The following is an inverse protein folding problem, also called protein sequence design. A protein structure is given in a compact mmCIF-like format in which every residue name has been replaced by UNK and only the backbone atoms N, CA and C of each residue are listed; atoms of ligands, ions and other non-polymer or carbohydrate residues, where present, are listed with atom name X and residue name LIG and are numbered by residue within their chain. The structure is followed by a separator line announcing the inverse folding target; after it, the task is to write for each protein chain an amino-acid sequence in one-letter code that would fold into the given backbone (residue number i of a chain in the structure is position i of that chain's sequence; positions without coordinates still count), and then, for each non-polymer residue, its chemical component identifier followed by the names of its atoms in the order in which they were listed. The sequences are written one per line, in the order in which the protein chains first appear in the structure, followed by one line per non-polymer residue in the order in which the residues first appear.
data_IF_176466385901
#
_entry.id   IF_176466385901
#
_cell.length_a   1.000
_cell.length_b   1.000
_cell.length_c   1.000
_cell.angle_alpha   90.00
_cell.angle_beta   90.00
_cell.angle_gamma   90.00
#
_symmetry.space_group_name_H-M   'P 1'
#
loop_
_entity.id
_entity.type
_entity.pdbx_description
1 polymer ?
#
# COMPACT_ATOMS: atom_id res chain seq x y z
N UNK A 1 -22.12 -14.66 13.54
CA UNK A 1 -23.02 -14.95 12.27
C UNK A 1 -23.72 -15.97 12.33
N UNK A 2 -24.86 -15.65 12.16
CA UNK A 2 -26.12 -16.55 11.62
C UNK A 2 -25.71 -17.92 11.24
N UNK A 3 -26.09 -19.35 11.86
CA UNK A 3 -25.39 -20.42 10.58
C UNK A 3 -25.76 -20.24 9.38
N UNK A 4 -26.84 -19.31 8.96
CA UNK A 4 -26.98 -19.56 7.34
C UNK A 4 -25.80 -19.07 6.62
N UNK A 5 -25.83 -17.50 7.22
CA UNK A 5 -24.88 -16.21 6.55
C UNK A 5 -23.98 -17.46 6.49
N UNK A 6 -23.17 -17.74 7.61
CA UNK A 6 -21.81 -19.08 7.54
C UNK A 6 -22.01 -20.13 6.80
N UNK A 7 -23.16 -21.02 6.63
CA UNK A 7 -23.09 -21.55 5.30
C UNK A 7 -22.83 -21.24 4.06
N UNK A 8 -23.23 -20.01 3.39
CA UNK A 8 -24.05 -19.35 2.37
C UNK A 8 -22.06 -18.95 2.24
N UNK A 9 -21.34 -18.22 3.13
CA UNK A 9 -19.86 -17.99 3.11
C UNK A 9 -18.94 -18.99 2.75
N UNK A 10 -19.43 -20.18 3.92
CA UNK A 10 -18.55 -21.16 3.27
C UNK A 10 -18.65 -22.30 2.05
N UNK A 11 -20.01 -21.86 1.35
CA UNK A 11 -19.83 -22.56 -0.14
C UNK A 11 -19.73 -21.62 -1.05
N UNK A 12 -19.55 -20.38 -0.75
CA UNK A 12 -19.24 -19.15 -1.73
C UNK A 12 -17.61 -18.88 -1.81
N UNK A 13 -16.90 -19.14 -0.81
CA UNK A 13 -15.65 -19.22 -0.31
C UNK A 13 -14.47 -20.69 -0.82
N UNK A 14 -15.22 -21.70 -0.41
CA UNK A 14 -14.38 -23.00 -0.32
C UNK A 14 -14.39 -23.61 -1.88
N UNK A 15 -13.51 -23.40 -2.58
CA UNK A 15 -12.94 -23.89 -3.59
C UNK A 15 -12.70 -25.37 -3.92
N UNK A 16 -12.70 -26.16 -5.06
CA UNK A 16 -11.48 -27.91 -4.29
C UNK A 16 -10.22 -26.81 -4.05
N UNK A 17 -9.45 -27.79 -3.88
CA UNK A 17 -8.12 -27.34 -3.29
C UNK A 17 -8.26 -25.56 -2.88
N UNK A 18 -8.87 -24.83 -2.04
CA UNK A 18 -8.87 -23.17 -1.59
C UNK A 18 -8.62 -23.22 -0.10
N UNK A 19 -8.60 -22.53 0.34
CA UNK A 19 -7.96 -22.60 1.65
C UNK A 19 -8.68 -21.54 2.61
N UNK A 20 -9.53 -22.16 3.48
CA UNK A 20 -10.41 -20.77 3.77
C UNK A 20 -10.06 -20.39 5.23
N UNK A 21 -10.26 -19.24 6.07
CA UNK A 21 -10.32 -18.79 7.68
C UNK A 21 -11.33 -18.78 8.04
N UNK A 22 -11.47 -19.72 8.63
CA UNK A 22 -12.50 -20.17 9.30
C UNK A 22 -13.04 -19.09 11.02
N UNK A 23 -13.93 -18.20 10.99
CA UNK A 23 -14.49 -17.95 12.31
C UNK A 23 -14.61 -16.62 12.55
N UNK A 24 -15.88 -16.25 13.23
CA UNK A 24 -15.72 -14.97 14.01
C UNK A 24 -14.71 -14.56 14.87
N UNK A 25 -13.84 -15.46 15.39
CA UNK A 25 -12.59 -14.95 16.12
C UNK A 25 -11.37 -15.34 15.43
N UNK A 26 -10.63 -14.32 15.49
CA UNK A 26 -9.69 -14.22 14.98
C UNK A 26 -8.74 -15.21 14.94
N UNK A 27 -8.37 -16.17 14.14
CA UNK A 27 -8.12 -17.48 14.08
C UNK A 27 -7.02 -17.74 13.09
N UNK A 28 -6.43 -17.76 13.06
CA UNK A 28 -5.14 -17.77 11.71
C UNK A 28 -5.09 -19.21 11.33
N UNK A 29 -6.15 -20.36 11.28
CA UNK A 29 -6.59 -22.07 11.31
C UNK A 29 -6.53 -21.77 9.83
N UNK A 30 -5.86 -22.41 9.04
CA UNK A 30 -6.02 -23.00 7.39
C UNK A 30 -6.72 -23.76 7.68
N UNK A 31 -7.67 -23.80 6.59
CA UNK A 31 -8.68 -25.01 6.78
C UNK A 31 -8.77 -25.60 5.29
N UNK A 32 -7.92 -26.69 4.91
CA UNK A 32 -8.25 -27.20 3.53
C UNK A 32 -9.39 -28.09 3.15
N UNK A 33 -10.11 -27.79 2.06
CA UNK A 33 -11.33 -28.43 1.55
C UNK A 33 -11.00 -29.43 1.09
N UNK A 34 -11.25 -31.11 2.25
CA UNK A 34 -11.02 -32.37 1.53
C UNK A 34 -11.82 -32.80 0.43
N UNK A 35 -13.03 -32.55 1.21
CA UNK A 35 -14.37 -32.89 0.88
C UNK A 35 -15.64 -32.14 0.42
N UNK A 36 -15.77 -32.44 -0.51
CA UNK A 36 -17.50 -31.49 -0.60
C UNK A 36 -18.41 -32.11 -1.40
N UNK A 37 -19.91 -32.60 -1.19
CA UNK A 37 -20.81 -33.37 -1.38
C UNK A 37 -22.13 -32.81 -1.29
N UNK A 38 -23.24 -33.11 -2.10
CA UNK A 38 -24.46 -32.38 -1.91
C UNK A 38 -25.19 -33.91 -1.59
N UNK A 39 -25.88 -33.90 -0.26
CA UNK A 39 -27.11 -34.76 0.42
C UNK A 39 -28.28 -34.55 -0.17
N UNK A 40 -28.85 -35.21 -0.75
CA UNK A 40 -29.94 -35.27 -1.52
C UNK A 40 -30.28 -36.25 -0.97
N UNK A 41 -31.39 -35.22 -0.05
CA UNK A 41 -32.15 -35.70 1.37
C UNK A 41 -33.95 -35.28 0.98
N UNK A 42 -34.00 -35.69 -0.06
CA UNK A 42 -35.51 -35.10 -0.51
C UNK A 42 -36.24 -34.06 0.27
N UNK A 43 -37.74 -33.58 0.29
CA UNK A 43 -38.36 -32.30 0.58
C UNK A 43 -37.58 -31.39 1.24
N UNK A 44 -36.32 -31.48 2.22
CA UNK A 44 -35.88 -30.66 3.02
C UNK A 44 -34.71 -29.65 2.22
N UNK A 45 -34.51 -28.55 2.64
CA UNK A 45 -33.54 -27.72 2.07
C UNK A 45 -32.16 -28.27 1.61
N UNK A 46 -31.43 -27.99 0.56
CA UNK A 46 -30.31 -28.39 -0.19
C UNK A 46 -29.24 -28.48 1.31
N UNK A 47 -28.85 -29.75 1.72
CA UNK A 47 -27.84 -29.82 2.52
C UNK A 47 -26.69 -30.07 1.75
N UNK A 48 -25.19 -29.13 2.03
CA UNK A 48 -24.40 -29.92 1.38
C UNK A 48 -23.13 -29.80 2.70
N UNK A 49 -22.76 -30.85 2.48
CA UNK A 49 -21.41 -31.59 3.43
C UNK A 49 -20.18 -31.12 3.10
N UNK A 50 -19.46 -30.17 3.66
CA UNK A 50 -18.04 -29.94 3.73
C UNK A 50 -17.22 -30.88 4.44
N UNK A 51 -16.07 -31.95 4.12
CA UNK A 51 -15.33 -32.18 4.92
C UNK A 51 -13.77 -31.02 4.89
N UNK A 52 -13.24 -30.93 5.57
CA UNK A 52 -12.50 -29.88 6.09
C UNK A 52 -11.52 -30.20 7.78
N UNK A 53 -10.15 -30.13 6.49
CA UNK A 53 -9.39 -30.39 7.57
C UNK A 53 -8.42 -29.07 8.06
N UNK A 54 -8.74 -29.22 10.01
CA UNK A 54 -7.82 -28.55 10.09
C UNK A 54 -6.21 -28.24 9.76
N UNK A 55 -5.72 -27.57 8.94
CA UNK A 55 -3.99 -27.41 9.07
C UNK A 55 -3.69 -26.50 10.44
N UNK A 56 -3.45 -27.27 11.42
CA UNK A 56 -3.01 -26.82 12.71
C UNK A 56 -1.13 -26.20 12.12
N UNK A 57 -1.24 -24.95 11.65
CA UNK A 57 0.37 -24.64 11.24
C UNK A 57 0.95 -24.06 13.19
N UNK A 58 1.66 -25.12 13.35
CA UNK A 58 2.49 -25.06 14.49
C UNK A 58 3.45 -24.13 14.52
N UNK A 59 3.86 -23.53 13.19
CA UNK A 59 4.76 -22.67 13.19
C UNK A 59 4.68 -21.12 13.42
N UNK A 60 3.04 -20.91 13.97
CA UNK A 60 2.47 -19.77 14.25
C UNK A 60 2.54 -19.07 15.94
N UNK A 61 3.10 -19.91 16.73
CA UNK A 61 3.44 -19.95 18.09
C UNK A 61 4.42 -19.54 17.93
N UNK A 62 5.60 -20.57 17.05
CA UNK A 62 7.33 -20.84 17.66
C UNK A 62 7.44 -19.71 17.27
N UNK A 63 7.55 -18.20 15.99
CA UNK A 63 7.89 -17.40 15.56
C UNK A 63 7.63 -15.91 16.47
N UNK A 64 6.65 -16.01 17.45
CA UNK A 64 6.58 -14.51 18.22
C UNK A 64 7.63 -14.82 19.11
N UNK A 65 8.65 -15.58 19.55
CA UNK A 65 9.87 -15.63 20.41
C UNK A 65 10.90 -15.28 19.72
N UNK A 66 11.19 -15.50 18.87
CA UNK A 66 12.73 -15.85 17.71
C UNK A 66 12.51 -13.71 17.68
N UNK A 67 13.49 -13.20 18.45
CA UNK A 67 13.94 -12.05 18.35
C UNK A 67 15.51 -11.95 16.64
N UNK A 68 15.37 -11.42 16.10
CA UNK A 68 15.79 -12.12 14.18
C UNK A 68 15.03 -11.88 13.63
N UNK A 69 15.80 -10.50 12.77
CA UNK A 69 14.76 -9.99 11.29
C UNK A 69 15.07 -11.41 10.47
N UNK A 70 13.80 -11.74 10.37
CA UNK A 70 13.15 -12.86 9.51
C UNK A 70 11.53 -12.03 8.34
N UNK A 71 11.69 -12.55 7.27
CA UNK A 71 11.41 -12.22 6.07
C UNK A 71 9.89 -11.98 6.43
N UNK A 72 9.05 -11.67 5.89
CA UNK A 72 7.63 -11.40 5.27
C UNK A 72 7.04 -13.09 5.06
N UNK A 73 5.86 -13.58 5.53
CA UNK A 73 5.57 -14.80 5.66
C UNK A 73 4.00 -14.27 4.34
N UNK A 74 4.43 -15.20 3.72
CA UNK A 74 3.85 -14.46 2.50
C UNK A 74 3.00 -15.66 2.37
N UNK A 75 1.78 -15.81 1.80
CA UNK A 75 0.53 -17.10 1.98
C UNK A 75 0.58 -17.14 0.34
N UNK A 76 0.14 -18.20 -0.15
CA UNK A 76 0.34 -18.70 -1.89
C UNK A 76 -0.53 -17.79 -2.01
N UNK A 77 -1.59 -17.72 -1.86
CA UNK A 77 -2.73 -16.52 -2.70
C UNK A 77 -2.03 -15.09 -3.17
N UNK A 78 -1.60 -14.44 -1.93
CA UNK A 78 -0.58 -13.34 -2.32
C UNK A 78 0.70 -13.80 -3.82
N UNK A 79 1.11 -14.61 -3.59
CA UNK A 79 2.13 -15.10 -4.62
C UNK A 79 1.38 -15.24 -6.10
N UNK A 80 0.44 -15.84 -6.38
CA UNK A 80 -1.12 -16.08 -7.22
C UNK A 80 -1.37 -14.41 -7.70
N UNK A 81 -1.73 -13.83 -6.91
CA UNK A 81 -1.95 -12.49 -7.31
C UNK A 81 -0.55 -11.26 -7.72
N UNK A 82 0.76 -11.72 -7.12
CA UNK A 82 1.47 -10.65 -7.35
C UNK A 82 2.06 -11.39 -9.35
N UNK A 83 1.88 -12.87 -9.40
CA UNK A 83 1.88 -13.99 -10.59
C UNK A 83 1.16 -13.34 -11.66
N UNK A 84 0.19 -13.02 -11.24
CA UNK A 84 -1.22 -12.77 -12.12
C UNK A 84 -1.19 -11.05 -12.24
N UNK A 85 -0.36 -9.84 -11.74
CA UNK A 85 -0.44 -9.18 -11.72
C UNK A 85 -0.14 -8.10 -12.88
N UNK A 86 -0.20 -7.43 -13.42
CA UNK A 86 1.12 -6.50 -14.56
C UNK A 86 2.50 -6.47 -14.53
N UNK A 87 2.94 -6.77 -15.72
CA UNK A 87 4.51 -6.72 -15.09
C UNK A 87 5.18 -5.52 -14.77
N UNK A 88 6.50 -5.46 -14.38
CA UNK A 88 6.96 -4.01 -13.99
C UNK A 88 7.49 -3.73 -15.10
N UNK A 89 7.65 -2.76 -15.27
CA UNK A 89 8.14 -1.87 -16.56
C UNK A 89 9.65 -1.68 -16.06
N UNK A 90 10.25 -2.57 -17.14
CA UNK A 90 11.95 -2.88 -17.19
C UNK A 90 12.59 -2.01 -17.44
N UNK A 91 12.11 -0.88 -18.23
CA UNK A 91 13.02 0.01 -19.05
C UNK A 91 12.63 1.46 -18.54
N UNK A 92 13.28 2.59 -18.73
CA UNK A 92 12.95 3.63 -18.25
C UNK A 92 12.10 4.53 -18.89
N UNK A 93 10.74 4.92 -18.83
CA UNK A 93 10.00 5.65 -19.74
C UNK A 93 10.18 6.82 -20.58
N UNK A 94 11.01 7.13 -21.30
CA UNK A 94 10.88 8.39 -22.43
C UNK A 94 10.18 9.34 -21.63
N UNK A 95 8.73 9.22 -22.08
CA UNK A 95 7.41 9.88 -21.64
C UNK A 95 6.40 9.27 -20.57
N UNK A 96 6.96 10.01 -19.20
CA UNK A 96 6.78 8.99 -18.18
C UNK A 96 4.55 9.24 -17.91
N UNK A 97 4.19 10.15 -18.57
CA UNK A 97 3.32 10.46 -18.29
C UNK A 97 1.76 9.47 -19.57
N UNK A 98 2.67 9.41 -20.52
CA UNK A 98 2.46 8.44 -21.59
C UNK A 98 2.15 6.57 -21.55
N UNK A 99 3.54 6.74 -21.23
CA UNK A 99 3.72 5.64 -20.34
C UNK A 99 2.63 4.91 -18.99
N UNK A 100 2.28 6.14 -17.70
CA UNK A 100 1.32 6.12 -17.07
C UNK A 100 0.05 5.63 -17.27
N UNK A 101 -0.53 6.77 -18.61
CA UNK A 101 -2.14 6.63 -18.96
C UNK A 101 -1.87 5.12 -19.20
N UNK A 102 -1.03 4.63 -20.39
CA UNK A 102 -1.02 3.19 -20.71
C UNK A 102 -1.12 2.36 -19.36
N UNK A 103 -0.06 2.40 -18.58
CA UNK A 103 -0.19 1.45 -17.42
C UNK A 103 -1.61 1.15 -16.33
N UNK A 104 -1.89 2.50 -16.33
CA UNK A 104 -3.37 2.37 -15.18
C UNK A 104 -4.11 1.67 -16.21
N UNK A 105 -4.65 1.64 -17.70
CA UNK A 105 -5.51 0.45 -18.15
C UNK A 105 -5.39 -1.25 -17.91
N UNK A 106 -4.11 -1.21 -17.67
CA UNK A 106 -3.36 -2.82 -17.26
C UNK A 106 -3.39 -3.02 -15.77
N UNK A 107 -3.59 -1.91 -15.01
CA UNK A 107 -3.21 -2.29 -13.75
C UNK A 107 -4.54 -3.02 -12.88
N UNK A 108 -4.00 -4.48 -12.32
CA UNK A 108 -5.33 -5.11 -12.11
C UNK A 108 -5.23 -4.75 -10.31
N UNK A 109 -6.25 -4.41 -9.94
CA UNK A 109 -6.41 -3.78 -8.68
C UNK A 109 -6.92 -5.48 -7.98
N UNK A 110 -6.89 -5.44 -6.31
CA UNK A 110 -7.07 -6.72 -5.69
C UNK A 110 -9.21 -7.12 -5.62
N UNK A 111 -9.41 -5.75 -5.80
CA UNK A 111 -11.13 -6.21 -5.86
C UNK A 111 -11.43 -6.83 -7.12
N UNK A 112 -10.74 -6.73 -8.59
CA UNK A 112 -10.81 -6.81 -9.75
C UNK A 112 -10.80 -8.20 -9.74
N UNK A 113 -9.87 -9.06 -8.86
CA UNK A 113 -9.38 -10.19 -9.38
C UNK A 113 -9.30 -11.06 -8.17
N UNK A 114 -9.88 -10.85 -6.65
CA UNK A 114 -10.43 -11.53 -5.90
C UNK A 114 -11.72 -10.62 -4.94
N UNK A 115 -11.98 -11.46 -4.55
CA UNK A 115 -13.16 -11.48 -2.93
C UNK A 115 -12.73 -10.54 -1.75
N UNK A 116 -13.06 -9.56 -1.28
CA UNK A 116 -12.29 -9.06 -0.69
C UNK A 116 -12.94 -9.02 0.99
N UNK A 117 -14.66 -9.30 0.57
CA UNK A 117 -15.16 -9.62 1.68
C UNK A 117 -14.62 -10.09 3.63
N UNK A 118 -13.84 -10.72 3.01
CA UNK A 118 -13.35 -11.99 4.25
C UNK A 118 -12.62 -10.85 5.01
N UNK A 119 -12.04 -9.73 4.48
CA UNK A 119 -10.89 -9.04 5.45
C UNK A 119 -11.96 -8.30 6.57
N UNK A 120 -11.29 -8.14 7.80
CA UNK A 120 -12.31 -7.59 9.07
C UNK A 120 -12.26 -6.00 8.83
N UNK A 121 -11.56 -5.45 8.17
CA UNK A 121 -11.19 -3.85 7.83
C UNK A 121 -10.87 -3.34 6.88
N UNK A 122 -11.17 -2.39 6.55
CA UNK A 122 -10.31 -1.89 4.65
C UNK A 122 -9.86 -0.81 5.41
N UNK A 123 -8.29 -0.03 5.07
CA UNK A 123 -7.80 0.43 5.08
C UNK A 123 -7.24 1.16 4.34
N UNK A 124 -7.38 2.72 3.63
CA UNK A 124 -6.36 2.88 2.55
C UNK A 124 -5.50 4.49 3.12
N UNK A 125 -4.31 4.31 2.88
CA UNK A 125 -2.99 5.25 3.27
C UNK A 125 -2.44 5.80 2.33
N UNK A 126 -2.61 7.10 2.22
CA UNK A 126 -1.88 7.88 1.10
C UNK A 126 -0.73 8.74 1.87
N UNK A 127 0.47 8.74 1.37
CA UNK A 127 1.65 8.98 2.01
C UNK A 127 2.15 9.62 0.93
N UNK A 128 2.69 11.34 1.47
CA UNK A 128 2.97 12.68 0.84
C UNK A 128 1.23 12.79 -0.38
N UNK A 129 0.38 13.32 0.52
CA UNK A 129 -0.93 13.37 0.08
C UNK A 129 -1.57 15.26 0.02
N UNK A 130 -0.58 15.83 -1.10
CA UNK A 130 -0.60 17.17 -1.43
C UNK A 130 -1.95 17.77 -1.85
N UNK A 131 -3.21 16.77 -2.21
CA UNK A 131 -4.66 16.92 -2.35
C UNK A 131 -5.09 15.87 -2.13
N UNK A 132 -6.58 15.91 -1.90
CA UNK A 132 -7.33 14.82 -1.69
C UNK A 132 -7.68 14.85 -3.68
N UNK A 133 -7.62 16.15 -4.26
CA UNK A 133 -8.21 15.67 -5.72
C UNK A 133 -7.14 14.86 -6.52
N UNK A 134 -5.73 14.83 -6.17
CA UNK A 134 -4.70 13.85 -6.86
C UNK A 134 -4.65 12.66 -6.83
N UNK A 135 -5.29 11.97 -5.60
CA UNK A 135 -5.02 11.02 -4.70
C UNK A 135 -6.45 10.48 -4.74
N UNK A 136 -6.44 10.39 -3.05
CA UNK A 136 -8.10 9.72 -2.82
C UNK A 136 -9.35 10.07 -3.46
N UNK A 137 -9.39 11.02 -3.73
CA UNK A 137 -10.62 12.09 -4.86
C UNK A 137 -10.63 11.52 -6.17
N UNK A 138 -9.69 10.84 -6.59
CA UNK A 138 -9.35 10.56 -8.19
C UNK A 138 -9.37 8.85 -8.15
N UNK A 139 -7.79 8.32 -8.60
CA UNK A 139 -7.97 7.33 -8.81
C UNK A 139 -8.89 6.37 -7.52
N UNK A 140 -8.39 6.21 -6.37
CA UNK A 140 -8.71 5.52 -5.04
C UNK A 140 -10.36 5.43 -5.15
N UNK A 141 -10.59 6.73 -5.38
CA UNK A 141 -12.76 6.48 -5.49
C UNK A 141 -12.68 5.51 -6.83
N UNK A 142 -12.15 5.45 -7.94
CA UNK A 142 -12.35 4.82 -9.01
C UNK A 142 -12.37 3.77 -9.34
N UNK A 143 -11.75 3.19 -8.19
CA UNK A 143 -11.17 1.48 -7.80
C UNK A 143 -11.31 1.06 -6.41
N UNK A 144 -11.84 2.07 -5.20
CA UNK A 144 -12.25 1.80 -4.09
C UNK A 144 -13.21 2.53 -3.82
N UNK A 145 -14.03 2.24 -2.57
CA UNK A 145 -14.32 0.90 -2.29
C UNK A 145 -15.16 -0.05 -3.47
N UNK A 146 -14.96 -0.85 -3.45
CA UNK A 146 -16.04 -1.87 -4.05
C UNK A 146 -16.28 -3.16 -3.24
N UNK A 147 -17.38 -4.07 -3.89
CA UNK A 147 -17.77 -5.06 -3.06
C UNK A 147 -18.82 -4.44 -1.63
N UNK A 148 -19.08 -3.21 -1.80
CA UNK A 148 -19.88 -2.82 -0.42
C UNK A 148 -19.15 -2.60 1.06
N UNK A 149 -17.89 -2.55 0.80
CA UNK A 149 -17.01 -2.31 1.62
C UNK A 149 -16.75 -1.20 1.88
N UNK A 150 -16.47 -0.12 2.95
CA UNK A 150 -16.24 0.75 3.27
C UNK A 150 -14.32 1.12 3.78
N UNK A 151 -14.12 2.58 3.96
CA UNK A 151 -12.65 2.42 4.08
C UNK A 151 -12.19 3.65 4.73
N UNK A 152 -11.47 3.40 6.08
CA UNK A 152 -10.86 4.08 7.15
C UNK A 152 -9.81 4.50 6.08
N UNK A 153 -9.82 5.90 6.04
CA UNK A 153 -8.63 6.52 4.63
C UNK A 153 -7.78 7.41 6.05
N UNK A 154 -6.74 7.19 5.97
CA UNK A 154 -5.70 8.15 6.10
C UNK A 154 -4.81 9.07 5.41
N UNK A 155 -4.55 10.51 5.39
CA UNK A 155 -4.36 11.10 4.50
C UNK A 155 -2.27 11.73 5.27
N UNK A 156 -1.45 11.57 5.27
CA UNK A 156 -0.31 12.00 5.50
C UNK A 156 0.50 12.92 4.48
N UNK A 157 0.28 13.88 5.47
CA UNK A 157 1.01 15.48 4.68
C UNK A 157 1.71 16.21 5.59
N UNK A 158 2.50 16.68 5.41
CA UNK A 158 3.63 17.75 6.21
C UNK A 158 3.77 19.15 6.21
N UNK A 159 3.28 19.60 5.04
CA UNK A 159 2.85 20.95 4.55
C UNK A 159 1.85 20.98 4.88
N UNK A 160 1.44 22.31 5.82
CA UNK A 160 0.43 22.89 6.12
C UNK A 160 -0.48 24.02 5.31
N UNK A 161 0.09 23.91 4.26
CA UNK A 161 -0.46 24.35 2.88
C UNK A 161 -2.00 23.84 2.09
N UNK A 162 -1.70 22.12 2.73
CA UNK A 162 -2.27 21.17 2.49
C UNK A 162 -3.46 21.23 2.92
N UNK A 163 -3.12 21.40 4.36
CA UNK A 163 -4.20 20.80 5.21
C UNK A 163 -5.41 21.39 5.02
N UNK A 164 -5.57 22.32 4.92
CA UNK A 164 -7.13 22.94 5.10
C UNK A 164 -7.99 22.16 3.77
N UNK A 165 -7.72 21.54 2.77
CA UNK A 165 -8.60 20.42 2.01
C UNK A 165 -8.49 19.44 2.69
N UNK A 166 -7.95 18.76 3.63
CA UNK A 166 -8.67 17.77 4.06
C UNK A 166 -9.50 18.29 5.64
N UNK A 167 -9.43 18.99 5.88
CA UNK A 167 -10.84 19.64 7.34
C UNK A 167 -11.92 19.90 6.77
N UNK A 168 -11.62 19.65 5.37
CA UNK A 168 -13.26 19.73 4.93
C UNK A 168 -13.74 18.22 5.04
N UNK A 169 -13.10 17.09 4.53
CA UNK A 169 -13.24 15.96 4.45
C UNK A 169 -13.58 15.00 5.58
N UNK A 170 -14.32 15.12 6.41
CA UNK A 170 -14.84 14.52 7.57
C UNK A 170 -15.08 12.78 7.57
N UNK A 171 -14.32 12.39 6.10
CA UNK A 171 -14.14 10.89 6.09
C UNK A 171 -12.65 10.64 5.94
N UNK A 172 -12.23 11.47 5.96
CA UNK A 172 -10.28 11.11 6.34
C UNK A 172 -9.63 12.06 7.41
N UNK A 173 -8.96 10.81 7.79
CA UNK A 173 -7.97 11.37 8.72
C UNK A 173 -6.76 11.94 8.32
N UNK A 174 -6.46 13.35 8.76
CA UNK A 174 -4.97 14.17 7.93
C UNK A 174 -4.30 13.47 9.50
N UNK A 175 -3.38 13.38 8.98
CA UNK A 175 -2.01 12.98 9.90
C UNK A 175 -0.84 14.26 9.30
N UNK A 176 -0.93 15.57 10.19
CA UNK A 176 -0.30 16.46 9.77
C UNK A 176 0.91 16.06 10.45
N UNK A 177 2.05 15.53 9.85
CA UNK A 177 3.16 14.85 9.92
C UNK A 177 4.07 14.35 8.54
N UNK A 178 4.94 14.40 8.23
CA UNK A 178 5.85 13.64 7.44
C UNK A 178 6.11 12.18 7.66
N UNK A 179 5.85 11.16 7.27
CA UNK A 179 6.26 9.67 7.28
C UNK A 179 7.85 9.66 7.05
N UNK A 180 8.30 8.80 8.16
CA UNK A 180 9.88 9.05 8.58
C UNK A 180 10.23 8.07 9.27
N UNK A 181 11.46 7.99 9.56
CA UNK A 181 12.37 6.77 9.88
C UNK A 181 12.51 6.47 11.28
N UNK A 182 11.80 7.67 12.06
CA UNK A 182 11.77 7.69 13.87
C UNK A 182 11.12 9.00 13.65
N UNK A 183 10.58 9.30 15.16
CA UNK A 183 9.82 10.84 15.45
C UNK A 183 11.41 11.97 15.70
N UNK A 184 11.34 12.82 14.99
CA UNK A 184 12.42 14.07 15.00
C UNK A 184 11.67 15.32 14.44
N UNK A 185 12.18 16.02 14.31
CA UNK A 185 12.05 17.01 14.16
C UNK A 185 12.93 17.20 12.59
N UNK A 186 12.28 17.82 11.10
CA UNK A 186 13.35 17.70 9.83
C UNK A 186 13.19 19.25 9.52
N UNK A 187 14.00 19.62 8.31
CA UNK A 187 13.90 20.45 7.47
C UNK A 187 13.02 20.24 6.24
N UNK A 188 12.35 21.43 5.79
CA UNK A 188 11.60 20.82 4.91
C UNK A 188 12.40 22.07 3.76
N UNK A 189 12.67 21.63 2.72
CA UNK A 189 13.03 22.63 1.49
C UNK A 189 12.10 22.54 0.50
N UNK A 190 11.73 23.61 -0.26
CA UNK A 190 10.47 24.29 -0.96
C UNK A 190 11.77 24.25 -1.99
N UNK A 191 11.68 23.33 -3.32
CA UNK A 191 12.56 23.54 -4.47
C UNK A 191 12.18 24.35 -5.31
N UNK A 192 12.21 26.07 -5.39
CA UNK A 192 12.48 26.38 -6.40
C UNK A 192 12.86 26.09 -7.74
N UNK A 193 12.06 25.90 -9.02
CA UNK A 193 12.74 25.88 -10.00
C UNK A 193 13.58 26.66 -10.36
N UNK A 194 14.97 26.75 -10.68
CA UNK A 194 15.49 27.57 -11.36
C UNK A 194 15.15 28.21 -12.72
N UNK A 195 14.75 29.48 -12.28
CA UNK A 195 13.96 30.20 -13.58
C UNK A 195 12.89 30.29 -13.98
N UNK A 196 12.05 30.12 -12.49
CA UNK A 196 10.58 30.24 -12.48
C UNK A 196 10.45 31.32 -11.82
N UNK A 197 10.41 33.06 -12.15
CA UNK A 197 9.74 33.55 -11.21
C UNK A 197 8.64 32.84 -10.20
N UNK A 198 8.25 33.37 -8.78
CA UNK A 198 7.38 32.85 -8.21
C UNK A 198 6.02 33.77 -8.59
N UNK A 199 5.41 32.64 -9.44
CA UNK A 199 4.11 33.04 -9.95
C UNK A 199 3.31 32.24 -8.80
N UNK A 200 2.81 32.99 -7.68
CA UNK A 200 1.89 32.45 -6.59
C UNK A 200 1.52 31.29 -5.95
N UNK A 201 0.94 30.20 -7.15
CA UNK A 201 0.10 29.63 -7.23
C UNK A 201 0.54 28.52 -7.59
N UNK A 202 2.03 27.89 -7.72
CA UNK A 202 2.37 26.92 -8.10
C UNK A 202 3.74 26.40 -7.15
N UNK A 203 3.44 26.16 -5.75
CA UNK A 203 4.48 25.43 -5.19
C UNK A 203 4.65 24.25 -5.26
N UNK A 204 6.18 24.04 -5.36
CA UNK A 204 6.62 22.38 -5.83
C UNK A 204 6.42 21.73 -4.55
N UNK A 205 6.35 20.33 -4.33
CA UNK A 205 6.57 19.70 -3.45
C UNK A 205 7.97 19.61 -3.03
N UNK A 206 8.39 19.78 -1.64
CA UNK A 206 9.51 20.27 -0.73
C UNK A 206 9.48 18.81 -0.71
N UNK A 207 11.03 18.53 -0.26
CA UNK A 207 11.61 17.98 0.24
C UNK A 207 12.38 17.89 1.16
N UNK A 208 12.36 16.79 2.03
CA UNK A 208 12.93 16.49 3.63
C UNK A 208 14.33 16.70 3.30
N UNK A 209 15.15 16.61 4.50
CA UNK A 209 16.23 16.59 4.82
C UNK A 209 16.51 16.44 6.35
N UNK A 210 17.65 15.62 7.09
CA UNK A 210 17.74 15.93 8.46
C UNK A 210 18.32 17.01 8.92
N UNK A 211 17.73 17.83 9.31
CA UNK A 211 18.38 18.73 10.12
C UNK A 211 19.66 19.16 10.15
N UNK A 212 20.59 19.57 9.49
CA UNK A 212 21.66 19.39 9.10
C UNK A 212 21.85 21.42 9.43
N UNK A 213 23.25 21.49 10.45
CA UNK A 213 23.07 23.27 10.59
C UNK A 213 23.41 23.91 9.25
N UNK A 214 22.85 25.13 9.13
CA UNK A 214 23.17 25.96 7.97
C UNK A 214 23.21 25.56 5.96
N UNK A 215 21.88 26.00 6.03
CA UNK A 215 21.80 26.58 5.07
C UNK A 215 20.71 27.97 4.74
N UNK A 216 21.07 29.03 4.39
CA UNK A 216 19.83 29.78 4.31
C UNK A 216 18.81 30.39 3.30
N UNK A 217 18.04 29.16 3.64
CA UNK A 217 16.95 29.16 2.46
C UNK A 217 16.05 29.01 3.75
N UNK A 218 14.40 29.22 3.34
CA UNK A 218 13.37 29.49 4.04
C UNK A 218 12.85 28.29 4.32
N UNK A 219 13.55 27.26 5.16
CA UNK A 219 13.54 25.88 5.84
C UNK A 219 12.51 26.26 6.49
N UNK A 220 10.98 25.77 6.31
CA UNK A 220 10.24 24.95 7.03
C UNK A 220 10.59 23.82 7.96
N UNK A 221 10.43 24.08 9.67
CA UNK A 221 10.56 23.07 10.46
C UNK A 221 9.27 22.19 10.16
N UNK A 222 8.94 20.63 9.91
CA UNK A 222 8.31 19.90 10.31
C UNK A 222 8.54 18.91 11.07
N UNK A 223 7.52 18.12 11.56
CA UNK A 223 7.16 16.92 12.41
C UNK A 223 7.30 15.94 11.69
N UNK A 224 8.00 15.06 11.62
CA UNK A 224 8.52 13.57 11.33
C UNK A 224 8.24 13.03 12.34
N UNK A 225 7.83 11.75 12.12
CA UNK A 225 6.85 10.50 12.74
C UNK A 225 7.46 8.76 12.41
N UNK A 226 8.08 7.87 13.26
CA UNK A 226 8.32 6.75 13.03
C UNK A 226 7.02 6.04 11.91
N UNK A 227 7.10 5.99 10.59
CA UNK A 227 6.07 5.37 9.81
C UNK A 227 5.54 3.94 10.36
N UNK A 228 6.91 2.89 9.87
CA UNK A 228 6.55 1.62 10.20
C UNK A 228 5.99 1.41 11.40
N UNK A 229 5.99 1.86 12.67
CA UNK A 229 5.76 2.16 14.05
C UNK A 229 4.16 2.45 14.23
N UNK A 230 3.78 3.63 13.45
CA UNK A 230 2.45 4.14 13.41
C UNK A 230 1.73 3.24 12.60
N UNK A 231 2.20 2.24 11.60
CA UNK A 231 1.78 1.37 10.54
C UNK A 231 1.16 -0.09 11.41
N UNK A 232 1.97 -0.36 12.51
CA UNK A 232 2.34 -1.58 13.55
C UNK A 232 1.43 -1.28 14.36
N UNK A 233 0.94 -0.32 14.91
CA UNK A 233 -0.08 -0.13 15.82
C UNK A 233 -1.59 0.40 15.26
N UNK A 234 -1.62 1.21 14.26
CA UNK A 234 -2.74 1.39 13.38
C UNK A 234 -3.58 -0.28 12.73
N UNK A 235 -2.59 -0.83 12.12
CA UNK A 235 -2.99 -1.94 11.38
C UNK A 235 -2.88 -3.59 11.62
N UNK A 236 -3.34 -4.71 11.40
CA UNK A 236 -3.39 -5.79 11.75
C UNK A 236 -3.26 -6.82 10.51
N UNK A 237 -2.86 -7.93 10.30
CA UNK A 237 -2.50 -8.79 9.30
C UNK A 237 -4.22 -9.06 8.67
N UNK A 238 -5.05 -8.86 9.39
CA UNK A 238 -6.39 -9.42 9.06
C UNK A 238 -7.01 -8.31 8.05
N UNK A 239 -6.49 -7.39 8.31
CA UNK A 239 -7.25 -5.98 7.58
C UNK A 239 -6.53 -5.57 6.01
N UNK A 240 -6.84 -5.20 5.39
CA UNK A 240 -7.06 -4.74 3.39
C UNK A 240 -6.69 -3.68 3.97
N UNK A 241 -5.02 -3.59 3.35
CA UNK A 241 -4.12 -2.08 3.30
C UNK A 241 -3.79 -2.16 2.03
N UNK A 242 -4.34 -0.67 1.36
CA UNK A 242 -3.96 0.02 0.11
C UNK A 242 -3.25 0.72 0.53
N UNK A 243 -2.58 1.09 -0.02
CA UNK A 243 -1.60 2.64 -0.02
C UNK A 243 -1.05 3.05 -1.01
N UNK A 244 -1.16 4.30 -1.20
CA UNK A 244 -0.46 4.65 -2.00
C UNK A 244 1.23 5.80 -1.58
N UNK A 245 2.28 6.02 -2.10
CA UNK A 245 3.26 6.75 -1.66
C UNK A 245 3.83 7.48 -2.46
N UNK A 246 4.10 8.99 -2.11
CA UNK A 246 4.75 9.70 -3.06
C UNK A 246 5.65 10.91 -2.61
N UNK A 247 6.54 10.44 -1.55
CA UNK A 247 7.03 11.24 -0.54
C UNK A 247 8.54 12.00 -1.13
N UNK A 248 8.89 12.36 -2.16
CA UNK A 248 9.82 13.20 -2.69
C UNK A 248 11.51 12.76 -2.36
N UNK A 249 11.75 11.55 -2.37
CA UNK A 249 12.70 10.90 -2.87
C UNK A 249 12.75 10.00 -1.36
N UNK A 250 12.63 9.88 -0.14
CA UNK A 250 12.26 9.29 0.87
C UNK A 250 11.71 7.76 0.47
N UNK A 251 11.21 7.02 -0.32
CA UNK A 251 10.82 6.21 -0.99
C UNK A 251 12.14 5.44 -0.22
N UNK A 252 13.67 5.39 -0.69
CA UNK A 252 14.58 4.82 -0.53
C UNK A 252 15.20 4.63 0.81
N UNK A 253 14.67 5.34 1.57
CA UNK A 253 14.78 5.49 3.39
C UNK A 253 13.65 4.47 3.74
N UNK A 254 12.51 5.07 3.56
CA UNK A 254 11.16 4.40 4.38
C UNK A 254 10.78 3.16 3.75
N UNK A 255 10.90 2.60 3.03
CA UNK A 255 10.65 1.20 1.73
C UNK A 255 12.10 0.26 2.49
N UNK A 256 13.00 0.10 2.85
CA UNK A 256 13.77 -0.52 3.34
C UNK A 256 13.48 -0.46 5.12
N UNK A 257 13.65 0.64 5.54
CA UNK A 257 12.58 0.68 6.86
C UNK A 257 11.87 -0.45 7.30
N UNK A 258 10.64 -0.11 6.24
CA UNK A 258 9.61 -1.01 6.51
C UNK A 258 9.83 -2.62 6.24
N UNK A 259 10.57 -2.59 5.11
CA UNK A 259 11.22 -4.10 5.03
C UNK A 259 11.89 -4.59 6.45
N UNK A 260 12.60 -4.23 6.78
CA UNK A 260 13.24 -4.30 8.03
C UNK A 260 12.58 -4.09 9.34
N UNK A 261 11.74 -3.61 9.14
CA UNK A 261 10.62 -3.78 10.51
C UNK A 261 9.65 -4.34 10.53
N UNK A 262 9.56 -5.46 8.98
CA UNK A 262 8.52 -6.13 9.26
C UNK A 262 6.88 -5.51 8.95
N UNK A 263 6.91 -4.25 9.45
CA UNK A 263 5.70 -3.45 8.87
C UNK A 263 5.31 -3.49 7.40
N UNK A 264 6.09 -4.09 6.55
CA UNK A 264 5.95 -4.18 4.90
C UNK A 264 4.87 -5.31 4.94
N UNK A 265 4.54 -6.04 5.80
CA UNK A 265 3.81 -7.22 5.43
C UNK A 265 2.47 -7.36 5.78
N UNK A 266 1.78 -5.94 6.46
CA UNK A 266 0.73 -5.62 6.78
C UNK A 266 0.06 -4.84 5.63
N UNK A 267 0.97 -4.78 4.36
CA UNK A 267 0.30 -4.02 2.87
C UNK A 267 0.08 -4.84 2.24
N UNK A 268 -0.88 -4.74 1.80
CA UNK A 268 -1.64 -5.93 0.53
C UNK A 268 -1.28 -5.40 -0.67
N UNK A 269 -1.45 -3.99 -1.37
CA UNK A 269 -1.17 -3.36 -2.18
C UNK A 269 -0.66 -1.85 -2.18
N UNK A 270 0.33 -1.83 -2.89
CA UNK A 270 0.90 -0.24 -3.00
C UNK A 270 1.07 0.43 -4.36
N UNK A 271 1.40 1.09 -4.26
CA UNK A 271 1.29 2.71 -5.63
C UNK A 271 2.27 3.31 -5.21
N UNK A 272 3.57 3.55 -5.34
CA UNK A 272 4.79 4.00 -5.19
C UNK A 272 4.68 4.70 -6.27
N UNK A 273 5.17 6.08 -6.24
CA UNK A 273 6.00 6.70 -6.80
C UNK A 273 7.39 6.97 -6.41
N UNK A 274 8.48 6.42 -7.01
CA UNK A 274 9.40 6.49 -7.23
C UNK A 274 10.72 7.73 -7.53
N UNK A 275 10.93 8.75 -7.24
CA UNK A 275 11.93 9.41 -7.34
C UNK A 275 13.22 9.39 -7.58
N UNK A 276 13.90 9.94 -8.67
CA UNK A 276 15.02 9.34 -8.97
C UNK A 276 15.87 10.03 -10.76
N UNK A 277 16.32 10.12 -10.99
CA UNK A 277 17.07 11.43 -11.97
C UNK A 277 16.61 11.02 -13.30
N UNK A 278 15.70 11.78 -13.67
CA UNK A 278 14.86 12.00 -14.82
C UNK A 278 15.61 12.92 -15.84
N UNK A 279 15.61 12.35 -16.99
CA UNK A 279 15.76 13.23 -18.19
C UNK A 279 14.83 13.91 -18.23
N UNK A 280 15.80 15.64 -18.46
CA UNK A 280 15.08 17.18 -18.37
C UNK A 280 14.06 17.32 -19.54
N UNK A 281 12.69 17.48 -19.68
CA UNK A 281 11.98 18.10 -20.67
C UNK A 281 12.52 19.46 -21.53
N UNK A 282 13.31 20.48 -20.67
CA UNK A 282 14.21 21.50 -21.08
C UNK A 282 15.48 21.46 -22.18
N UNK A 283 16.19 20.18 -21.90
CA UNK A 283 17.59 20.13 -21.96
C UNK A 283 17.53 19.34 -22.81
N UNK A 284 17.84 18.80 -23.71
CA UNK A 284 18.26 17.70 -24.33
C UNK A 284 19.21 17.04 -23.94
N UNK A 285 19.36 15.20 -23.43
CA UNK A 285 20.77 14.30 -23.32
C UNK A 285 21.07 15.83 -21.86
N UNK A 286 20.31 16.03 -20.86
CA UNK A 286 20.74 16.61 -19.52
C UNK A 286 19.70 15.56 -18.23
N UNK A 287 20.50 15.02 -17.64
CA UNK A 287 19.30 14.52 -16.24
C UNK A 287 19.41 15.60 -15.04
N UNK A 288 17.90 15.60 -14.43
CA UNK A 288 17.67 16.03 -13.56
C UNK A 288 18.53 16.03 -12.05
N UNK A 289 19.33 16.77 -11.51
CA UNK A 289 20.14 16.44 -10.20
C UNK A 289 19.35 16.76 -8.82
N UNK A 290 17.83 16.85 -9.14
CA UNK A 290 16.97 16.34 -7.99
C UNK A 290 17.16 15.54 -6.93
N UNK A 291 17.39 14.24 -8.09
CA UNK A 291 17.20 12.74 -7.17
C UNK A 291 18.69 12.42 -7.43
N UNK A 292 19.93 11.78 -6.88
CA UNK A 292 20.77 10.89 -6.87
C UNK A 292 20.89 8.94 -6.91
N UNK A 293 19.19 9.25 -8.02
CA UNK A 293 18.91 7.76 -7.78
C UNK A 293 18.73 7.12 -9.15
N UNK A 294 18.96 6.11 -9.56
CA UNK A 294 18.47 5.41 -11.20
C UNK A 294 17.34 4.92 -11.04
N UNK A 295 16.81 5.00 -11.90
CA UNK A 295 15.31 3.77 -12.68
C UNK A 295 15.81 2.87 -12.09
N UNK A 296 16.94 1.76 -12.68
CA UNK A 296 17.34 0.60 -11.71
C UNK A 296 16.91 0.58 -10.50
N UNK A 297 17.47 1.49 -9.60
CA UNK A 297 17.51 1.42 -8.17
C UNK A 297 15.85 1.36 -7.87
N UNK A 298 14.81 2.21 -8.68
CA UNK A 298 13.59 2.08 -8.54
C UNK A 298 12.85 0.66 -8.78
N UNK A 299 13.61 -0.16 -9.56
CA UNK A 299 12.96 -1.41 -10.63
C UNK A 299 13.49 -2.57 -9.31
N UNK A 300 14.68 -2.37 -8.75
CA UNK A 300 14.95 -3.16 -7.35
C UNK A 300 13.98 -3.14 -6.64
N UNK A 301 13.11 -1.60 -5.94
CA UNK A 301 12.90 -1.03 -4.85
C UNK A 301 11.73 -2.18 -4.89
N UNK A 302 10.48 -1.85 -5.93
CA UNK A 302 9.56 -2.25 -6.58
C UNK A 302 10.05 -4.02 -6.75
N UNK A 303 10.71 -4.39 -6.75
CA UNK A 303 10.88 -5.65 -6.95
C UNK A 303 10.94 -6.64 -5.24
N UNK A 304 12.05 -5.73 -4.61
CA UNK A 304 12.13 -5.95 -3.17
C UNK A 304 10.55 -6.30 -2.13
N UNK A 305 9.38 -5.27 -2.75
CA UNK A 305 8.36 -5.18 -2.20
C UNK A 305 7.06 -6.28 -2.56
N UNK A 306 7.26 -6.95 -4.29
CA UNK A 306 6.93 -8.22 -4.84
C UNK A 306 7.40 -8.84 -4.08
N UNK A 307 8.37 -9.24 -3.52
CA UNK A 307 9.29 -10.32 -3.34
C UNK A 307 8.93 -10.55 -1.97
N UNK A 308 8.40 -9.39 -1.16
CA UNK A 308 7.51 -9.12 0.26
C UNK A 308 6.62 -9.36 0.54
N UNK A 309 5.80 -10.06 -0.24
CA UNK A 309 4.48 -10.41 -0.53
C UNK A 309 3.26 -9.03 -0.78
N UNK A 310 3.92 -8.19 -1.42
CA UNK A 310 3.23 -7.19 -1.78
C UNK A 310 3.00 -6.92 -2.89
N UNK A 311 1.18 -6.32 -3.51
CA UNK A 311 1.32 -5.98 -5.07
C UNK A 311 1.29 -4.95 -4.97
N UNK A 312 2.30 -4.81 -5.83
CA UNK A 312 2.84 -3.11 -6.31
C UNK A 312 2.49 -2.73 -7.92
N UNK A 313 1.83 -1.15 -7.79
CA UNK A 313 1.68 -0.98 -9.05
C UNK A 313 2.41 0.57 -9.62
N UNK A 314 3.33 0.74 -10.48
CA UNK A 314 4.04 1.65 -10.93
C UNK A 314 3.72 3.03 -10.57
N UNK A 315 3.53 3.81 -9.81
CA UNK A 315 3.23 5.59 -10.45
C UNK A 315 4.30 6.41 -10.79
N UNK A 316 3.39 7.53 -11.09
CA UNK A 316 4.58 8.85 -11.73
C UNK A 316 3.19 9.90 -12.53
#
# INVERSE_FOLDING_TARGET
MKQLEFADEMTRTLKPQGRVCGGSCGCHRYVHLVKMRDLDNGPMPHIREFVIQKVVDHHLHQMKNSGGGGKCWIPGYKTDLIRDAEPLIQEEPLKPWITLKRNIKNVKYIPSMVDIRFKSRYVCVDVGAPSYGSSIGSWFKKQYPKQNQTFDVFAIEADKAFHHEYKLKKKVQLLPFAAWLRNETLSFEINHDPGKEAEANTRGMGRIQPSSSTLAGEVNLIQGFDFADWLNKTVKERDLVVMKMDVEGTEFDLIPRLIKTRAICLIDELFPECHYNRWQRCCPGQRSLKYNKTYNQCLELFTSLRQSGVLVHQWW
#
